data_IF_791844142973
#
_entry.id   IF_791844142973
#
_cell.length_a   1.000
_cell.length_b   1.000
_cell.length_c   1.000
_cell.angle_alpha   90.00
_cell.angle_beta   90.00
_cell.angle_gamma   90.00
#
_symmetry.space_group_name_H-M   'P 1'
#
loop_
_entity.id
_entity.type
_entity.pdbx_description
1 polymer ?
#
# COMPACT_ATOMS: atom_id res chain seq x y z
N UNK A 1 -6.21 -8.72 85.11
CA UNK A 1 -5.56 -8.18 84.14
C UNK A 1 -3.99 -7.80 85.21
N UNK A 2 -3.04 -7.80 84.86
CA UNK A 2 -1.91 -7.09 85.46
C UNK A 2 -1.23 -6.03 84.18
N UNK A 3 -0.03 -5.57 85.06
CA UNK A 3 0.06 -4.51 83.83
C UNK A 3 0.87 -5.24 82.61
N UNK A 4 1.41 -6.52 82.54
CA UNK A 4 1.87 -7.41 81.68
C UNK A 4 0.57 -7.92 80.66
N UNK A 5 -0.01 -7.88 80.85
CA UNK A 5 -1.72 -8.12 80.31
C UNK A 5 -2.25 -7.11 79.21
N UNK A 6 -1.80 -5.34 79.52
CA UNK A 6 -1.87 -4.36 78.75
C UNK A 6 -1.16 -4.21 77.84
N UNK A 7 0.97 -4.81 78.17
CA UNK A 7 1.83 -4.71 77.44
C UNK A 7 1.65 -5.98 76.30
N UNK A 8 1.10 -6.96 76.22
CA UNK A 8 0.98 -7.61 75.83
C UNK A 8 -0.29 -7.54 74.95
N UNK A 9 -1.14 -6.87 74.78
CA UNK A 9 -1.82 -6.09 73.74
C UNK A 9 -1.41 -5.17 73.26
N UNK A 10 -0.83 -4.47 73.39
CA UNK A 10 -0.01 -3.14 72.98
C UNK A 10 0.94 -3.78 71.36
N UNK A 11 1.71 -4.52 72.46
CA UNK A 11 2.62 -5.78 71.30
C UNK A 11 1.91 -6.01 70.31
N UNK A 12 0.78 -6.48 70.44
CA UNK A 12 0.10 -7.20 69.59
C UNK A 12 -0.41 -6.63 68.66
N UNK A 13 -0.86 -5.05 68.78
CA UNK A 13 -1.60 -4.56 67.66
C UNK A 13 -0.45 -3.66 67.05
N UNK A 14 0.54 -3.29 67.86
CA UNK A 14 1.92 -2.77 67.39
C UNK A 14 2.79 -3.79 66.00
N UNK A 15 2.77 -4.87 66.42
CA UNK A 15 2.96 -6.14 65.55
C UNK A 15 1.67 -6.29 64.16
N UNK A 16 0.44 -6.16 64.30
CA UNK A 16 -0.68 -6.36 63.42
C UNK A 16 -0.22 -4.76 62.44
N UNK A 17 -0.40 -3.74 63.24
CA UNK A 17 0.27 -2.66 62.29
C UNK A 17 1.26 -2.57 61.39
N UNK A 18 2.25 -2.78 61.91
CA UNK A 18 3.42 -3.35 61.45
C UNK A 18 3.65 -4.25 59.94
N UNK A 19 2.54 -5.30 60.13
CA UNK A 19 2.66 -5.95 58.88
C UNK A 19 1.58 -6.03 58.40
N UNK A 20 0.66 -4.64 58.53
CA UNK A 20 -0.22 -4.11 57.45
C UNK A 20 0.22 -2.57 56.60
N UNK A 21 1.40 -1.69 57.36
CA UNK A 21 1.84 -0.47 56.44
C UNK A 21 2.47 -0.60 55.75
N UNK A 22 2.96 -2.01 54.97
CA UNK A 22 4.02 -2.43 53.75
C UNK A 22 3.40 -2.74 52.61
N UNK A 23 1.84 -3.35 52.43
CA UNK A 23 1.33 -3.76 51.64
C UNK A 23 1.56 -2.76 50.01
N UNK A 24 2.75 -3.33 49.63
CA UNK A 24 2.62 -2.74 48.41
C UNK A 24 2.13 -3.84 46.99
N UNK A 25 0.97 -3.62 46.24
CA UNK A 25 0.29 -4.06 45.71
C UNK A 25 1.19 -4.05 43.80
N UNK A 26 1.92 -4.69 43.42
CA UNK A 26 2.35 -5.05 42.13
C UNK A 26 2.48 -6.07 41.11
N UNK A 27 0.84 -6.07 41.20
CA UNK A 27 0.87 -6.89 40.13
C UNK A 27 0.68 -8.36 39.92
N UNK A 28 0.03 -9.07 41.01
CA UNK A 28 -0.45 -10.26 41.74
C UNK A 28 -1.70 -10.57 43.15
N UNK A 29 -1.81 -11.26 42.65
CA UNK A 29 -2.97 -11.67 44.10
C UNK A 29 -2.66 -11.73 45.33
N UNK A 30 -2.70 -10.95 46.57
CA UNK A 30 -2.43 -10.77 47.60
C UNK A 30 -3.14 -12.68 48.31
N UNK A 31 -1.96 -13.44 48.83
CA UNK A 31 -2.59 -14.64 49.46
C UNK A 31 -2.25 -14.17 51.28
N UNK A 32 -2.83 -13.90 51.59
CA UNK A 32 -3.18 -14.39 53.03
C UNK A 32 -3.53 -15.76 53.68
N UNK A 33 -2.26 -16.27 54.45
CA UNK A 33 -2.02 -17.33 55.02
C UNK A 33 -2.87 -17.61 56.56
N UNK A 34 -3.59 -17.54 57.11
CA UNK A 34 -4.22 -17.95 58.32
C UNK A 34 -3.21 -18.88 59.02
N UNK A 35 -3.67 -18.76 60.50
CA UNK A 35 -2.92 -19.27 61.74
C UNK A 35 -3.54 -20.84 61.47
N UNK A 36 -4.40 -21.49 60.78
CA UNK A 36 -5.38 -22.66 61.08
C UNK A 36 -4.23 -23.23 59.49
N UNK A 37 -3.52 -22.59 58.75
CA UNK A 37 -2.72 -23.28 57.37
C UNK A 37 -4.04 -22.80 56.44
N UNK A 38 -5.21 -22.31 56.46
CA UNK A 38 -5.95 -22.13 55.03
C UNK A 38 -5.25 -20.60 54.51
N UNK A 39 -5.68 -20.22 53.04
CA UNK A 39 -5.45 -19.13 52.71
C UNK A 39 -6.99 -18.27 52.10
N UNK A 40 -6.29 -17.31 52.30
CA UNK A 40 -7.64 -15.96 51.51
C UNK A 40 -6.91 -15.18 50.62
N UNK A 41 -7.51 -15.41 49.40
CA UNK A 41 -7.18 -14.65 48.11
C UNK A 41 -7.75 -13.05 47.91
N UNK A 42 -6.92 -12.20 47.54
CA UNK A 42 -7.64 -11.27 47.13
C UNK A 42 -7.54 -10.93 45.89
N UNK A 43 -8.07 -11.20 45.11
CA UNK A 43 -7.18 -10.89 43.47
C UNK A 43 -7.86 -9.18 43.01
N UNK A 44 -6.62 -8.39 43.15
CA UNK A 44 -6.71 -7.19 42.50
C UNK A 44 -6.64 -7.08 40.74
N UNK A 45 -8.07 -7.42 40.57
CA UNK A 45 -7.99 -6.73 39.17
C UNK A 45 -7.72 -5.40 38.16
N UNK A 46 -6.09 -5.28 38.82
CA UNK A 46 -5.82 -3.90 37.84
C UNK A 46 -5.71 -4.13 35.89
N UNK A 47 -6.50 -5.53 35.66
CA UNK A 47 -6.71 -5.46 34.17
C UNK A 47 -7.65 -4.57 33.62
N UNK A 48 -7.39 -2.90 34.29
CA UNK A 48 -8.36 -2.23 33.23
C UNK A 48 -6.93 -1.37 32.53
N UNK A 49 -6.43 -1.83 31.56
CA UNK A 49 -6.19 -0.63 30.24
C UNK A 49 -4.39 -1.41 30.77
N UNK A 50 -3.80 -2.29 30.20
CA UNK A 50 -2.82 -1.55 29.91
C UNK A 50 -2.13 -0.32 29.18
N UNK A 51 -1.31 0.40 29.75
CA UNK A 51 -0.90 1.35 29.32
C UNK A 51 -0.27 1.35 27.93
N UNK A 52 0.49 0.66 27.34
CA UNK A 52 1.09 -0.37 26.24
C UNK A 52 1.01 -1.20 26.28
N UNK A 53 0.50 -1.88 25.21
CA UNK A 53 0.05 -3.49 24.78
C UNK A 53 1.19 -3.51 24.05
N UNK A 54 1.82 -4.76 24.23
CA UNK A 54 3.00 -5.71 23.46
C UNK A 54 2.89 -6.04 22.15
N UNK A 55 1.21 -6.33 22.30
CA UNK A 55 0.74 -7.07 21.17
C UNK A 55 -0.76 -6.34 21.24
N UNK A 56 -1.55 -6.58 20.18
CA UNK A 56 -2.93 -6.36 19.53
C UNK A 56 -3.74 -7.48 19.75
N UNK A 57 -3.94 -7.17 21.40
CA UNK A 57 -5.10 -8.69 21.74
C UNK A 57 -3.80 -9.78 21.91
N UNK A 58 -4.70 -11.29 22.46
CA UNK A 58 -3.80 -12.33 22.87
C UNK A 58 -2.82 -13.16 21.82
N UNK A 59 -2.96 -12.69 20.25
CA UNK A 59 -2.28 -13.31 19.75
C UNK A 59 -1.40 -12.11 18.93
N UNK A 60 -0.82 -12.80 18.31
CA UNK A 60 0.29 -12.19 17.23
C UNK A 60 -0.21 -12.15 15.69
N UNK A 61 -0.87 -10.81 15.51
CA UNK A 61 -1.58 -10.69 14.24
C UNK A 61 -0.77 -9.45 13.52
N UNK A 62 -0.96 -10.11 11.87
CA UNK A 62 -0.08 -9.27 11.29
C UNK A 62 1.28 -10.02 11.15
N UNK A 63 1.79 -9.62 9.80
CA UNK A 63 3.14 -9.47 9.19
C UNK A 63 3.72 -8.91 8.48
N UNK A 64 4.73 -8.50 8.60
CA UNK A 64 5.95 -6.97 7.57
C UNK A 64 5.01 -7.06 6.56
N UNK A 65 4.60 -7.83 5.87
CA UNK A 65 3.90 -7.84 4.73
C UNK A 65 2.24 -7.81 4.60
N UNK A 66 1.58 -8.31 5.93
CA UNK A 66 0.41 -8.35 5.72
C UNK A 66 -0.45 -7.42 6.63
N UNK A 67 -1.47 -6.40 6.07
CA UNK A 67 -2.04 -5.44 6.90
C UNK A 67 -2.63 -6.04 7.68
N UNK A 68 -3.43 -5.32 8.87
CA UNK A 68 -4.47 -5.93 10.13
C UNK A 68 -5.60 -5.29 9.27
N UNK A 69 -7.07 -5.63 9.96
CA UNK A 69 -8.33 -5.12 10.29
C UNK A 69 -8.80 -5.53 11.18
N UNK A 70 -10.18 -5.03 11.60
CA UNK A 70 -11.38 -5.34 12.48
C UNK A 70 -11.99 -5.87 11.98
N UNK A 71 -12.58 -7.13 12.81
CA UNK A 71 -13.80 -8.15 12.69
C UNK A 71 -13.96 -8.26 13.41
N UNK A 72 -15.79 -7.72 13.39
CA UNK A 72 -16.37 -8.01 14.77
C UNK A 72 -15.37 -7.11 16.17
N UNK A 73 -14.44 -6.43 16.19
CA UNK A 73 -13.99 -6.16 17.34
C UNK A 73 -12.30 -7.00 17.55
N UNK A 74 -12.45 -7.80 16.57
CA UNK A 74 -11.48 -8.36 16.52
C UNK A 74 -10.21 -8.08 15.81
N UNK A 75 -8.87 -7.93 15.69
CA UNK A 75 -7.89 -7.86 15.13
C UNK A 75 -7.62 -8.93 14.18
N UNK A 76 -7.88 -9.05 13.02
CA UNK A 76 -7.80 -10.19 12.07
C UNK A 76 -6.57 -9.86 10.88
N UNK A 77 -5.87 -10.71 10.51
CA UNK A 77 -4.88 -10.61 9.63
C UNK A 77 -5.18 -10.91 8.27
N UNK A 78 -4.86 -9.75 7.30
CA UNK A 78 -5.86 -10.06 6.02
C UNK A 78 -4.82 -11.50 5.23
N UNK A 79 -6.03 -11.82 4.99
CA UNK A 79 -5.74 -13.34 4.39
C UNK A 79 -5.50 -12.58 2.50
N UNK A 80 -5.78 -11.62 2.41
CA UNK A 80 -5.79 -11.42 1.04
C UNK A 80 -4.89 -10.92 0.39
N UNK A 81 -4.05 -11.51 -0.52
CA UNK A 81 -3.09 -10.67 -1.10
C UNK A 81 -3.45 -9.26 -1.62
N UNK A 82 -3.65 -8.57 -0.43
CA UNK A 82 -4.44 -7.20 -1.26
C UNK A 82 -3.30 -6.32 -1.77
N UNK A 83 -3.60 -6.49 -3.06
CA UNK A 83 -2.26 -5.68 -4.04
C UNK A 83 -1.29 -6.80 -4.15
N UNK A 84 -0.63 -6.70 -5.27
CA UNK A 84 1.08 -7.18 -5.54
C UNK A 84 1.69 -6.18 -6.07
N UNK A 85 3.32 -6.31 -6.21
CA UNK A 85 4.45 -5.14 -7.59
C UNK A 85 3.36 -4.58 -8.00
N UNK A 86 2.17 -4.62 -9.09
CA UNK A 86 1.88 -3.90 -9.75
C UNK A 86 0.18 -3.81 -9.59
N UNK A 87 -0.29 -4.20 -8.47
CA UNK A 87 -1.81 -3.67 -8.59
C UNK A 87 -1.82 -2.96 -6.81
N UNK A 88 -2.48 -2.24 -6.83
CA UNK A 88 -2.40 -0.87 -6.08
C UNK A 88 -3.99 -1.08 -5.18
N UNK A 89 -3.85 -0.94 -4.05
CA UNK A 89 -5.50 -1.27 -3.19
C UNK A 89 -6.13 0.12 -2.41
N UNK A 90 -7.58 -0.04 -2.78
CA UNK A 90 -8.60 1.16 -1.77
C UNK A 90 -9.27 0.63 -0.96
N UNK A 91 -9.72 1.68 -0.30
CA UNK A 91 -10.71 1.18 0.46
C UNK A 91 -12.56 1.57 -0.04
N UNK A 92 -13.12 0.23 0.33
CA UNK A 92 -14.03 0.34 -0.56
C UNK A 92 -15.39 -0.38 0.87
N UNK A 93 -16.10 0.68 1.45
CA UNK A 93 -17.05 0.61 2.12
C UNK A 93 -16.69 -0.36 3.74
N UNK A 94 -15.63 0.05 3.79
CA UNK A 94 -14.73 -0.33 5.18
C UNK A 94 -13.40 -1.95 4.64
N UNK A 95 -13.80 -2.37 3.39
CA UNK A 95 -12.76 -3.47 3.08
C UNK A 95 -12.22 -3.32 2.21
N UNK A 96 -10.68 -2.71 2.70
CA UNK A 96 -8.97 -3.45 1.57
C UNK A 96 -9.46 -3.96 0.10
N UNK A 97 -10.06 -3.28 -0.54
CA UNK A 97 -10.04 -3.69 -1.94
C UNK A 97 -8.82 -3.70 -3.10
N UNK A 98 -8.23 -4.74 -4.21
CA UNK A 98 -7.45 -4.63 -5.18
C UNK A 98 -8.10 -3.58 -6.12
N UNK A 99 -7.19 -2.60 -6.60
CA UNK A 99 -7.47 -1.93 -8.05
C UNK A 99 -7.67 -3.07 -9.06
N UNK A 100 -8.32 -3.01 -10.12
CA UNK A 100 -8.72 -3.41 -11.53
C UNK A 100 -7.56 -3.30 -12.42
N UNK A 101 -7.01 -1.69 -12.08
CA UNK A 101 -5.64 -0.85 -12.65
C UNK A 101 -5.01 -1.64 -12.20
N UNK A 102 -3.41 -1.62 -12.84
CA UNK A 102 -1.78 -2.10 -12.65
C UNK A 102 -1.23 -0.67 -12.54
N UNK A 103 -0.23 -0.73 -11.58
CA UNK A 103 1.03 0.40 -11.61
C UNK A 103 1.75 -0.09 -12.80
N UNK A 104 2.46 0.60 -13.13
CA UNK A 104 2.82 0.12 -14.70
C UNK A 104 1.89 0.40 -16.00
N UNK A 105 2.20 1.27 -16.35
CA UNK A 105 0.91 1.62 -17.83
C UNK A 105 1.82 0.42 -18.85
N UNK A 106 0.95 -0.37 -19.49
CA UNK A 106 0.70 -1.95 -20.07
C UNK A 106 1.65 -0.58 -21.40
N UNK A 107 2.37 0.43 -21.42
CA UNK A 107 3.39 0.84 -22.61
C UNK A 107 4.45 1.58 -22.14
N UNK A 108 5.32 0.64 -23.23
CA UNK A 108 6.73 1.14 -23.10
C UNK A 108 6.84 2.18 -24.19
N UNK A 109 7.69 3.56 -23.59
CA UNK A 109 7.54 4.41 -24.31
C UNK A 109 9.11 4.73 -24.94
N UNK A 110 9.48 5.02 -25.81
CA UNK A 110 10.94 5.97 -26.36
C UNK A 110 10.47 6.98 -26.48
N UNK A 111 11.45 8.04 -25.32
CA UNK A 111 11.06 9.77 -25.79
C UNK A 111 12.24 10.40 -26.63
N UNK A 112 11.56 10.94 -27.81
CA UNK A 112 12.72 11.51 -28.86
C UNK A 112 11.92 12.13 -29.73
N UNK A 113 12.69 13.28 -30.56
CA UNK A 113 12.32 14.06 -32.00
C UNK A 113 11.71 12.61 -32.71
N UNK A 114 12.19 11.57 -32.78
CA UNK A 114 11.51 10.83 -33.73
C UNK A 114 11.48 9.28 -32.46
N UNK A 115 10.20 8.93 -31.92
CA UNK A 115 9.93 8.34 -30.93
C UNK A 115 8.91 7.35 -31.06
N UNK A 116 8.37 6.61 -30.18
CA UNK A 116 7.12 5.85 -29.79
C UNK A 116 6.35 5.50 -28.18
N UNK A 117 5.37 4.89 -28.40
CA UNK A 117 5.06 4.37 -27.39
C UNK A 117 4.09 2.94 -27.72
N UNK A 118 4.38 2.27 -27.29
CA UNK A 118 3.65 0.56 -27.75
C UNK A 118 2.67 0.04 -26.19
N UNK A 119 1.75 -0.44 -26.43
CA UNK A 119 1.02 -1.47 -25.36
C UNK A 119 1.82 -2.84 -25.93
N UNK A 120 1.96 -3.39 -24.49
CA UNK A 120 3.12 -4.18 -24.76
C UNK A 120 2.11 -5.56 -24.71
N UNK A 121 0.77 -5.63 -24.27
CA UNK A 121 0.04 -6.92 -24.57
C UNK A 121 -0.48 -7.06 -25.93
N UNK A 122 -0.99 -5.76 -26.58
CA UNK A 122 -1.87 -5.92 -28.26
C UNK A 122 -0.26 -5.91 -29.03
N UNK A 123 0.64 -5.07 -28.90
CA UNK A 123 1.49 -4.53 -29.73
C UNK A 123 0.88 -3.68 -30.28
N UNK A 124 -0.01 -2.44 -30.00
CA UNK A 124 -0.59 -1.78 -30.81
C UNK A 124 0.56 -0.54 -30.01
N UNK A 125 0.98 0.22 -31.21
CA UNK A 125 1.95 1.47 -31.28
C UNK A 125 1.74 2.24 -32.22
N UNK A 126 2.24 3.64 -31.40
CA UNK A 126 2.21 4.96 -31.95
C UNK A 126 3.61 5.30 -32.30
N UNK A 127 3.68 5.56 -33.44
CA UNK A 127 5.46 6.04 -33.62
C UNK A 127 5.24 7.63 -34.30
N UNK A 128 6.51 8.69 -33.89
CA UNK A 128 6.14 9.58 -34.25
C UNK A 128 7.54 10.29 -35.31
N UNK A 129 7.89 11.47 -35.95
CA UNK A 129 8.74 11.75 -36.18
C UNK A 129 9.02 12.56 -37.39
N UNK A 130 10.31 13.00 -37.83
CA UNK A 130 10.30 13.91 -39.01
C UNK A 130 10.60 13.31 -40.39
N UNK A 131 11.69 12.50 -40.61
CA UNK A 131 11.66 11.69 -41.20
C UNK A 131 10.85 10.52 -41.81
N UNK A 132 11.25 10.03 -43.17
CA UNK A 132 10.63 9.41 -43.90
C UNK A 132 9.97 7.59 -43.14
N UNK A 133 11.23 7.39 -42.42
CA UNK A 133 11.71 6.23 -41.91
C UNK A 133 11.22 6.02 -40.17
N UNK A 134 10.24 4.85 -39.73
CA UNK A 134 9.84 4.60 -38.71
C UNK A 134 10.98 4.16 -37.60
N UNK A 135 10.90 5.19 -36.38
CA UNK A 135 11.78 4.55 -35.50
C UNK A 135 11.66 2.96 -34.86
N UNK A 136 10.77 2.38 -35.44
CA UNK A 136 10.87 0.95 -35.06
C UNK A 136 10.42 0.13 -36.16
N UNK A 137 10.11 -1.17 -36.31
CA UNK A 137 9.52 -1.78 -37.48
C UNK A 137 7.87 -2.44 -37.09
N UNK A 138 6.99 -1.51 -37.82
CA UNK A 138 5.67 -2.54 -37.35
C UNK A 138 5.69 -4.10 -37.81
N UNK A 139 4.83 -4.92 -37.42
CA UNK A 139 4.65 -5.94 -38.07
C UNK A 139 3.14 -5.70 -38.53
N UNK A 140 2.19 -4.74 -38.67
CA UNK A 140 1.46 -3.89 -39.72
C UNK A 140 1.28 -2.68 -39.09
N UNK A 141 1.97 -2.21 -40.41
CA UNK A 141 1.65 -0.44 -40.19
C UNK A 141 0.16 -0.29 -40.82
N UNK A 142 -0.64 0.42 -40.18
CA UNK A 142 -1.72 0.75 -40.58
C UNK A 142 -2.14 2.21 -41.42
N UNK A 143 -1.45 3.62 -40.76
CA UNK A 143 -1.90 4.39 -41.31
C UNK A 143 -0.92 5.30 -40.71
N UNK A 144 -0.04 6.69 -41.28
CA UNK A 144 0.55 7.73 -41.65
C UNK A 144 -0.43 9.15 -41.75
N UNK A 145 0.30 9.55 -40.66
CA UNK A 145 -0.53 11.45 -40.88
C UNK A 145 0.78 11.98 -40.75
N UNK A 146 1.13 12.83 -41.74
CA UNK A 146 1.67 14.01 -41.64
C UNK A 146 0.75 15.27 -41.85
N UNK A 147 1.55 16.23 -41.35
CA UNK A 147 1.54 17.03 -41.51
C UNK A 147 2.06 18.70 -42.21
N UNK A 148 2.27 19.11 -43.06
CA UNK A 148 2.85 20.00 -43.61
C UNK A 148 2.67 21.72 -42.57
N UNK A 149 3.91 22.27 -42.58
CA UNK A 149 3.87 24.01 -42.02
C UNK A 149 3.07 24.57 -41.01
N UNK A 150 3.06 23.84 -39.85
CA UNK A 150 2.83 24.83 -38.73
C UNK A 150 3.43 25.46 -38.03
N UNK A 151 3.47 26.78 -37.98
CA UNK A 151 3.56 27.58 -37.09
C UNK A 151 2.87 27.04 -35.34
N UNK A 152 3.85 27.48 -34.34
CA UNK A 152 3.07 26.73 -32.69
C UNK A 152 1.42 27.27 -32.73
N UNK A 153 0.72 26.31 -32.56
CA UNK A 153 -0.58 26.55 -32.05
C UNK A 153 -1.90 26.10 -33.29
N UNK A 154 -1.94 26.47 -34.30
CA UNK A 154 -2.52 26.45 -35.06
C UNK A 154 -3.32 24.55 -35.07
N UNK A 155 -4.35 24.41 -35.71
CA UNK A 155 -5.54 23.48 -35.53
C UNK A 155 -5.64 22.43 -37.22
N UNK A 156 -5.11 21.49 -36.60
CA UNK A 156 -4.48 20.74 -38.19
C UNK A 156 -5.73 20.00 -38.92
N UNK A 157 -6.29 21.04 -39.76
CA UNK A 157 -7.03 20.93 -41.19
C UNK A 157 -6.44 20.95 -42.47
N UNK A 158 -5.59 21.65 -42.85
CA UNK A 158 -5.26 22.23 -44.07
C UNK A 158 -3.18 21.81 -44.39
N UNK A 159 -3.11 20.87 -44.87
CA UNK A 159 -2.37 20.24 -45.87
C UNK A 159 -1.98 18.60 -45.76
N UNK A 160 -2.63 18.19 -46.48
CA UNK A 160 -2.70 16.60 -46.82
C UNK A 160 -1.25 16.49 -47.72
N UNK A 161 0.04 16.25 -47.20
CA UNK A 161 0.63 15.66 -47.77
C UNK A 161 0.40 14.12 -48.11
N UNK A 162 0.28 14.01 -49.38
CA UNK A 162 -0.30 12.58 -50.10
C UNK A 162 1.39 11.36 -49.79
N UNK A 163 0.98 10.60 -48.60
CA UNK A 163 1.62 9.53 -48.23
C UNK A 163 1.47 8.56 -49.51
N UNK A 164 2.18 8.20 -50.17
CA UNK A 164 1.87 7.29 -51.59
C UNK A 164 1.92 5.97 -51.21
N UNK A 165 2.38 5.68 -50.63
CA UNK A 165 2.88 4.70 -49.95
C UNK A 165 2.72 4.42 -48.47
N UNK A 166 2.43 3.00 -47.70
CA UNK A 166 3.13 2.79 -46.43
C UNK A 166 3.66 1.71 -46.69
N UNK A 167 4.88 1.15 -45.59
CA UNK A 167 5.07 0.13 -45.53
C UNK A 167 5.40 -0.22 -44.08
N UNK A 168 6.01 -1.67 -43.40
CA UNK A 168 6.03 -2.01 -42.13
C UNK A 168 7.42 -0.89 -41.32
N UNK A 169 8.33 -0.31 -42.28
CA UNK A 169 9.65 0.49 -42.10
C UNK A 169 9.72 1.80 -41.85
N UNK A 170 8.79 2.26 -42.63
CA UNK A 170 8.69 3.73 -43.39
C UNK A 170 7.49 3.67 -44.17
N UNK A 171 7.08 5.48 -44.76
CA UNK A 171 6.45 5.59 -45.88
C UNK A 171 7.02 6.27 -46.98
N UNK A 172 6.41 6.46 -47.96
CA UNK A 172 6.69 7.52 -49.22
C UNK A 172 5.96 8.64 -49.02
N UNK A 173 6.15 10.04 -49.60
CA UNK A 173 5.33 10.81 -49.81
C UNK A 173 5.45 11.54 -51.51
N UNK A 174 4.52 12.39 -52.22
CA UNK A 174 4.56 12.25 -53.25
C UNK A 174 5.22 13.79 -53.67
N UNK A 175 5.49 14.72 -52.54
CA UNK A 175 6.17 15.73 -52.81
C UNK A 175 6.73 16.31 -51.54
N UNK A 176 7.98 16.47 -51.23
CA UNK A 176 9.10 16.91 -49.85
C UNK A 176 8.54 18.31 -49.74
N UNK A 177 7.73 18.75 -48.90
CA UNK A 177 7.98 20.45 -48.41
C UNK A 177 8.96 20.31 -47.42
N UNK A 178 9.58 21.27 -46.53
CA UNK A 178 10.08 21.40 -45.66
C UNK A 178 9.84 21.34 -44.26
N UNK A 179 10.15 20.62 -43.16
CA UNK A 179 9.47 20.79 -42.06
C UNK A 179 8.30 19.30 -41.45
N UNK A 180 8.48 18.50 -42.21
CA UNK A 180 7.52 17.52 -42.05
C UNK A 180 7.54 16.70 -40.88
N UNK A 181 6.50 16.57 -40.31
CA UNK A 181 6.46 15.75 -38.98
C UNK A 181 5.62 14.34 -39.10
N UNK A 182 5.23 13.24 -38.69
CA UNK A 182 4.54 12.80 -38.78
C UNK A 182 3.96 11.69 -37.34
N UNK A 183 3.00 11.30 -37.84
CA UNK A 183 2.44 10.47 -36.80
C UNK A 183 2.38 9.11 -36.82
N UNK A 184 2.49 7.61 -36.79
CA UNK A 184 2.25 6.36 -37.48
C UNK A 184 1.58 4.99 -36.62
N UNK A 185 0.73 4.70 -36.70
CA UNK A 185 -0.44 3.88 -35.92
C UNK A 185 0.10 2.51 -36.53
N UNK A 186 -0.05 1.36 -35.94
CA UNK A 186 0.10 -0.03 -36.45
C UNK A 186 0.39 -1.15 -35.03
N UNK A 187 0.69 -2.21 -35.62
CA UNK A 187 1.17 -3.28 -34.41
C UNK A 187 2.95 -3.93 -34.64
N UNK A 188 3.02 -3.96 -33.58
CA UNK A 188 4.82 -4.09 -33.78
C UNK A 188 5.08 -5.10 -32.39
#
# INVERSE_FOLDING_TARGET
MGLEGLVTVEKIRAAINASLSGLSNSNATITITKNDGTTSTITINNVANATTATKLGSSTVGSGVKAIYLNAGTATASNSTVGNSNTPVYLNAGTITACDASIGSGWTVSEGAAGWARENTTGFTIQWGDTTTFPRTFTTAFQVVMQTNNNKGEQLYKNQVTVTSISNNGFTIGSPGQGQRYVAFGIS
#
